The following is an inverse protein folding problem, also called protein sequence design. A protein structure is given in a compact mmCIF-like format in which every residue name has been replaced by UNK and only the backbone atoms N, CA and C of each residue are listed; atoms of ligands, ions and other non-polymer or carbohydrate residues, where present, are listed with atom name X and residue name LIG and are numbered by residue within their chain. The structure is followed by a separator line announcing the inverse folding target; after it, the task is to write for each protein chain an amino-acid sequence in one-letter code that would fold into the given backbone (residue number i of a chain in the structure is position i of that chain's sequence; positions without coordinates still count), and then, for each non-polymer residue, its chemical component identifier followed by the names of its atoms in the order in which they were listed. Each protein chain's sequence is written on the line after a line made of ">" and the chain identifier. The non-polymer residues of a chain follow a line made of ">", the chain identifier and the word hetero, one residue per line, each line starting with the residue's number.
data_IF_395134326532
#
_entry.id   IF_395134326532
#
_cell.length_a   1.000
_cell.length_b   1.000
_cell.length_c   1.000
_cell.angle_alpha   90.00
_cell.angle_beta   90.00
_cell.angle_gamma   90.00
#
_symmetry.space_group_name_H-M   'P 1'
#
loop_
_entity.id
_entity.type
_entity.pdbx_description
1 polymer ?
#
# COMPACT_ATOMS: atom_id res chain seq x y z
N UNK A 1 -21.45 -28.74 -35.37
CA UNK A 1 -20.13 -27.36 -35.66
C UNK A 1 -20.30 -26.15 -35.27
N UNK A 2 -21.47 -25.71 -35.51
CA UNK A 2 -21.89 -24.25 -35.03
C UNK A 2 -22.37 -24.01 -33.79
N UNK A 3 -23.18 -25.17 -32.61
CA UNK A 3 -22.55 -25.31 -31.13
C UNK A 3 -21.70 -25.26 -30.80
N UNK A 4 -20.53 -25.60 -31.12
CA UNK A 4 -19.19 -25.72 -30.49
C UNK A 4 -18.40 -24.55 -30.73
N UNK A 5 -18.79 -23.98 -31.96
CA UNK A 5 -18.55 -22.32 -32.07
C UNK A 5 -19.14 -21.60 -31.48
N UNK A 6 -20.11 -21.49 -30.81
CA UNK A 6 -20.48 -20.72 -29.86
C UNK A 6 -20.68 -20.94 -28.53
N UNK A 7 -20.21 -22.07 -28.16
CA UNK A 7 -19.24 -22.45 -26.81
C UNK A 7 -18.05 -22.13 -26.77
N UNK A 8 -17.35 -22.35 -27.74
CA UNK A 8 -15.67 -21.53 -27.69
C UNK A 8 -15.88 -20.48 -27.36
N UNK A 9 -16.76 -19.35 -28.00
CA UNK A 9 -17.06 -18.15 -28.24
C UNK A 9 -17.64 -17.82 -26.76
N UNK A 10 -18.72 -18.40 -26.19
CA UNK A 10 -18.81 -17.55 -24.76
C UNK A 10 -17.36 -18.16 -23.69
N UNK A 11 -16.92 -19.08 -23.90
CA UNK A 11 -16.11 -19.62 -23.02
C UNK A 11 -14.55 -18.84 -22.96
N UNK A 12 -14.42 -18.40 -24.24
CA UNK A 12 -13.34 -17.42 -24.44
C UNK A 12 -13.85 -15.70 -24.13
N UNK A 13 -14.62 -15.77 -24.39
CA UNK A 13 -15.64 -14.38 -23.77
C UNK A 13 -15.81 -14.22 -21.98
N UNK A 14 -16.03 -15.78 -21.52
CA UNK A 14 -16.19 -15.62 -19.92
C UNK A 14 -14.36 -15.27 -19.49
N UNK A 15 -13.72 -15.93 -20.17
CA UNK A 15 -12.25 -15.58 -19.84
C UNK A 15 -11.76 -14.06 -20.27
N UNK A 16 -11.95 -13.75 -20.97
CA UNK A 16 -11.33 -12.12 -21.15
C UNK A 16 -12.52 -10.98 -20.04
N UNK A 17 -13.52 -11.46 -19.74
CA UNK A 17 -14.56 -10.87 -18.64
C UNK A 17 -14.12 -11.46 -17.30
N UNK A 18 -13.17 -12.40 -16.69
CA UNK A 18 -12.64 -12.88 -16.08
C UNK A 18 -11.15 -12.31 -15.65
N UNK A 19 -10.37 -11.98 -17.27
CA UNK A 19 -9.43 -11.13 -16.91
C UNK A 19 -9.36 -9.67 -16.87
N UNK A 20 -10.37 -9.02 -15.38
CA UNK A 20 -10.58 -8.10 -15.07
C UNK A 20 -8.77 -8.11 -14.81
N UNK A 21 -8.00 -7.15 -15.19
CA UNK A 21 -6.43 -6.87 -14.71
C UNK A 21 -6.52 -6.18 -13.44
N UNK A 22 -6.32 -7.41 -12.40
CA UNK A 22 -6.51 -6.54 -11.24
C UNK A 22 -5.06 -5.65 -11.66
N UNK A 23 -5.20 -4.49 -11.79
CA UNK A 23 -4.53 -3.43 -11.74
C UNK A 23 -3.58 -3.41 -10.60
N UNK A 24 -2.58 -3.44 -10.69
CA UNK A 24 -1.23 -3.36 -9.66
C UNK A 24 -1.58 -2.21 -9.42
N UNK A 25 -1.89 -1.25 -8.10
CA UNK A 25 -1.83 -0.37 -7.42
C UNK A 25 -0.47 0.36 -7.88
N UNK A 26 -0.11 1.33 -8.46
CA UNK A 26 1.25 1.30 -8.55
C UNK A 26 1.34 2.65 -7.77
N UNK A 27 2.67 2.42 -6.92
CA UNK A 27 2.43 3.41 -5.54
C UNK A 27 3.17 4.69 -5.89
N UNK A 28 4.21 4.78 -6.55
CA UNK A 28 4.19 6.49 -7.73
C UNK A 28 3.25 6.61 -8.41
N UNK A 29 2.36 6.30 -9.00
CA UNK A 29 1.08 6.43 -9.93
C UNK A 29 0.54 7.92 -9.11
N UNK A 30 -0.10 9.06 -9.59
CA UNK A 30 -0.53 10.28 -9.39
C UNK A 30 -2.26 9.97 -10.31
N UNK A 31 -2.67 10.54 -9.62
CA UNK A 31 -4.40 10.94 -10.27
C UNK A 31 -4.16 12.00 -10.51
N UNK A 32 -5.56 12.23 -11.92
CA UNK A 32 -5.66 13.06 -12.53
C UNK A 32 -6.56 14.62 -11.68
N UNK A 33 -6.26 15.53 -12.08
CA UNK A 33 -6.35 17.05 -11.10
C UNK A 33 -7.31 18.03 -12.16
N UNK A 34 -8.55 17.42 -11.86
CA UNK A 34 -9.51 18.52 -12.56
C UNK A 34 -9.00 20.04 -12.10
N UNK A 35 -9.10 20.95 -13.45
CA UNK A 35 -9.33 22.55 -13.19
C UNK A 35 -10.45 22.81 -13.98
N UNK A 36 -11.07 23.77 -13.11
CA UNK A 36 -12.08 24.98 -13.82
C UNK A 36 -11.76 25.99 -12.81
N UNK A 37 -11.19 27.03 -13.59
CA UNK A 37 -10.74 28.24 -13.23
C UNK A 37 -11.12 28.91 -14.26
N UNK A 38 -11.93 30.54 -13.49
CA UNK A 38 -12.55 31.16 -14.31
C UNK A 38 -11.11 32.44 -14.14
N UNK A 39 -10.56 32.61 -15.31
CA UNK A 39 -9.47 33.99 -15.13
C UNK A 39 -9.38 35.05 -16.66
N UNK A 40 -8.78 35.70 -16.21
CA UNK A 40 -8.69 37.31 -17.30
C UNK A 40 -7.30 36.45 -18.22
N UNK A 41 -6.67 35.95 -17.57
CA UNK A 41 -5.58 35.21 -18.50
C UNK A 41 -5.16 33.73 -18.35
N UNK A 42 -5.82 33.28 -19.59
CA UNK A 42 -6.16 31.60 -19.81
C UNK A 42 -4.47 31.00 -19.55
N UNK A 43 -3.95 31.82 -20.39
CA UNK A 43 -1.82 31.27 -20.81
C UNK A 43 -1.33 31.03 -18.81
N UNK A 44 -1.61 32.22 -18.87
CA UNK A 44 -1.14 32.42 -17.19
C UNK A 44 -1.67 31.44 -15.85
N UNK A 45 -2.77 30.91 -16.44
CA UNK A 45 -3.73 30.40 -15.45
C UNK A 45 -3.27 28.86 -15.48
N UNK A 46 -3.26 28.46 -16.84
CA UNK A 46 -2.93 27.06 -17.18
C UNK A 46 -1.16 26.47 -16.49
N UNK A 47 -0.57 28.01 -16.83
CA UNK A 47 1.05 27.48 -16.44
C UNK A 47 0.95 27.53 -14.49
N UNK A 48 0.10 28.27 -13.36
CA UNK A 48 0.02 28.46 -12.49
C UNK A 48 -0.52 27.25 -11.98
N UNK A 49 -1.48 26.50 -12.41
CA UNK A 49 -2.12 25.53 -11.89
C UNK A 49 -1.22 24.34 -12.33
N UNK A 50 -1.11 24.20 -13.06
CA UNK A 50 0.38 23.15 -13.41
C UNK A 50 1.49 23.00 -12.31
N UNK A 51 1.62 23.98 -12.21
CA UNK A 51 2.40 24.21 -11.05
C UNK A 51 2.30 23.64 -9.54
N UNK A 52 0.99 24.16 -8.95
CA UNK A 52 0.02 23.54 -7.99
C UNK A 52 0.27 21.85 -8.18
N UNK A 53 -0.21 21.61 -9.16
CA UNK A 53 -0.66 20.13 -9.24
C UNK A 53 0.92 19.52 -9.13
N UNK A 54 1.89 20.12 -9.91
CA UNK A 54 3.07 19.46 -9.92
C UNK A 54 3.15 19.08 -7.89
N UNK A 55 3.28 19.80 -7.33
CA UNK A 55 3.78 20.44 -5.99
C UNK A 55 2.69 19.21 -5.18
N UNK A 56 1.04 19.54 -5.45
CA UNK A 56 0.69 18.20 -4.60
C UNK A 56 0.85 17.19 -5.42
N UNK A 57 0.59 16.52 -6.57
CA UNK A 57 1.08 15.31 -6.72
C UNK A 57 2.12 14.65 -6.17
N UNK A 58 3.08 15.82 -6.26
CA UNK A 58 4.63 15.10 -5.52
C UNK A 58 4.62 14.58 -4.01
N UNK A 59 3.67 15.89 -3.09
CA UNK A 59 3.19 15.82 -1.95
C UNK A 59 2.86 14.31 -1.67
N UNK A 60 1.34 14.30 -2.25
CA UNK A 60 0.18 12.84 -2.45
C UNK A 60 1.61 11.63 -2.48
N UNK A 61 2.42 11.45 -2.72
CA UNK A 61 3.47 10.27 -2.90
C UNK A 61 3.95 10.75 -1.88
N UNK A 62 4.80 11.57 -1.42
CA UNK A 62 6.04 11.83 -0.23
C UNK A 62 4.52 11.41 0.81
N UNK A 63 3.32 11.91 1.04
CA UNK A 63 2.75 11.28 1.54
C UNK A 63 1.97 9.94 2.33
N UNK A 64 2.39 9.00 0.79
CA UNK A 64 2.09 7.94 0.90
C UNK A 64 2.95 7.01 1.25
N UNK A 65 4.59 7.30 0.84
CA UNK A 65 5.77 6.38 1.08
C UNK A 65 6.40 6.79 2.47
N UNK A 66 6.28 7.97 2.88
CA UNK A 66 6.92 8.41 3.99
C UNK A 66 5.92 8.61 5.25
N UNK A 67 6.90 8.36 6.64
CA UNK A 67 6.38 8.96 7.97
C UNK A 67 6.58 10.67 7.87
N UNK A 68 5.57 10.42 8.86
CA UNK A 68 4.87 12.52 8.83
C UNK A 68 6.64 12.79 8.88
N UNK A 69 7.33 12.52 10.13
CA UNK A 69 8.15 12.99 10.46
C UNK A 69 9.65 13.07 9.55
N UNK A 70 9.41 11.72 8.64
CA UNK A 70 10.80 11.82 8.00
C UNK A 70 10.10 12.82 6.65
N UNK A 71 8.75 13.04 6.25
CA UNK A 71 8.54 14.08 5.07
C UNK A 71 9.13 15.52 5.87
N UNK A 72 8.60 15.61 6.63
CA UNK A 72 9.06 17.15 7.51
C UNK A 72 10.25 17.54 7.68
N UNK A 73 11.38 16.29 7.50
CA UNK A 73 13.00 16.36 8.14
C UNK A 73 13.24 16.78 6.04
N UNK A 74 12.40 16.00 5.22
CA UNK A 74 13.16 15.94 3.57
C UNK A 74 12.65 17.41 3.29
N UNK A 75 11.20 17.55 3.05
CA UNK A 75 10.85 19.09 2.96
C UNK A 75 11.75 20.52 3.42
N UNK A 76 12.37 20.27 4.39
CA UNK A 76 13.06 21.47 5.30
C UNK A 76 14.42 21.27 4.15
N UNK A 77 15.30 20.42 4.35
CA UNK A 77 16.32 20.28 4.06
C UNK A 77 16.64 20.34 2.21
N UNK A 78 15.12 20.03 1.67
CA UNK A 78 14.94 19.42 0.32
C UNK A 78 14.47 20.98 -0.61
N UNK A 79 15.09 21.83 -1.41
CA UNK A 79 14.53 22.91 -2.08
C UNK A 79 13.83 22.13 -3.60
N UNK A 80 12.66 21.84 -3.50
CA UNK A 80 11.78 21.05 -4.23
C UNK A 80 11.49 21.84 -5.21
N UNK A 81 11.30 23.26 -5.48
CA UNK A 81 10.90 24.39 -6.24
C UNK A 81 11.76 24.00 -7.71
N UNK A 82 13.48 23.76 -7.37
CA UNK A 82 14.04 23.53 -8.68
C UNK A 82 14.64 22.11 -9.36
N UNK A 83 13.95 21.17 -8.14
CA UNK A 83 14.63 19.49 -7.96
C UNK A 83 13.14 18.82 -8.78
N UNK A 84 12.13 19.49 -8.42
CA UNK A 84 10.76 18.79 -9.21
C UNK A 84 10.89 18.72 -10.57
N UNK A 85 11.48 19.51 -11.71
CA UNK A 85 11.49 19.59 -12.86
C UNK A 85 12.83 18.56 -12.96
N UNK A 86 13.30 18.06 -12.17
CA UNK A 86 14.51 16.85 -12.94
C UNK A 86 13.60 14.97 -12.36
N UNK A 87 12.89 15.24 -11.82
CA UNK A 87 11.79 14.17 -11.23
C UNK A 87 10.83 13.78 -11.95
N UNK A 88 9.88 14.95 -12.32
CA UNK A 88 8.70 14.40 -13.78
C UNK A 88 9.56 14.09 -14.87
N UNK A 89 8.73 12.97 -14.78
CA UNK A 89 8.68 11.90 -16.11
C UNK A 89 8.07 12.94 -17.73
N UNK A 90 6.55 12.70 -17.23
CA UNK A 90 6.10 13.73 -17.88
C UNK A 90 4.65 14.08 -17.11
N UNK A 91 4.02 15.14 -18.28
CA UNK A 91 2.50 16.06 -17.56
C UNK A 91 1.82 15.37 -18.72
N UNK A 92 0.39 14.86 -18.38
CA UNK A 92 -0.57 14.51 -19.31
C UNK A 92 -1.70 15.53 -19.15
N UNK A 93 -1.95 15.69 -20.22
CA UNK A 93 -3.42 16.93 -20.18
C UNK A 93 -4.26 16.48 -21.00
N UNK A 94 -5.51 16.15 -20.63
CA UNK A 94 -7.04 15.64 -21.43
C UNK A 94 -7.73 16.66 -21.14
N UNK A 95 -8.79 16.15 -21.70
CA UNK A 95 -10.07 17.54 -21.52
C UNK A 95 -9.90 19.34 -21.73
N UNK A 96 -8.58 19.57 -22.53
CA UNK A 96 -8.27 21.00 -21.93
C UNK A 96 -9.19 21.99 -23.16
N UNK A 97 -9.40 22.65 -22.40
CA UNK A 97 -10.55 23.63 -23.02
C UNK A 97 -10.19 25.52 -22.25
N UNK A 98 -9.73 26.40 -23.38
CA UNK A 98 -9.03 27.71 -23.28
C UNK A 98 -10.18 28.56 -23.72
N UNK A 99 -10.82 29.14 -22.87
CA UNK A 99 -11.51 30.34 -23.23
C UNK A 99 -11.05 31.94 -23.14
N UNK A 100 -11.54 32.85 -22.95
CA UNK A 100 -11.29 34.55 -23.33
C UNK A 100 -11.35 34.34 -21.88
N UNK A 101 -12.44 33.89 -21.20
CA UNK A 101 -12.56 34.04 -19.61
C UNK A 101 -12.56 32.70 -18.60
N UNK A 102 -11.53 31.65 -18.82
CA UNK A 102 -11.89 30.31 -18.52
C UNK A 102 -10.80 29.33 -19.28
N UNK A 103 -10.37 28.69 -17.99
CA UNK A 103 -8.94 27.83 -18.09
C UNK A 103 -10.11 26.12 -17.28
N UNK A 104 -9.91 25.25 -18.30
CA UNK A 104 -10.25 23.82 -17.58
C UNK A 104 -9.12 22.95 -18.37
N UNK A 105 -8.58 21.78 -17.71
CA UNK A 105 -8.65 20.56 -18.00
C UNK A 105 -8.31 19.78 -17.34
N UNK A 106 -7.79 18.16 -17.41
CA UNK A 106 -7.67 17.31 -16.53
C UNK A 106 -6.45 17.03 -16.41
N UNK A 107 -5.20 17.29 -15.38
CA UNK A 107 -3.93 17.08 -15.61
C UNK A 107 -3.25 16.21 -14.39
N UNK A 108 -2.86 15.17 -15.12
CA UNK A 108 -1.63 14.25 -14.18
C UNK A 108 -0.35 14.49 -14.39
N UNK A 109 0.46 14.58 -13.43
CA UNK A 109 2.07 14.53 -13.80
C UNK A 109 2.83 13.21 -12.66
N UNK A 110 3.42 12.90 -13.93
CA UNK A 110 3.62 10.72 -13.42
C UNK A 110 5.30 11.39 -13.30
N UNK A 111 5.76 10.91 -12.03
CA UNK A 111 7.19 11.28 -11.47
C UNK A 111 8.39 9.23 -11.95
N UNK A 112 9.33 9.71 -12.45
CA UNK A 112 10.36 9.02 -12.36
C UNK A 112 10.99 8.34 -11.20
N UNK A 113 10.67 7.67 -11.07
CA UNK A 113 10.65 6.06 -9.29
C UNK A 113 11.96 5.81 -8.93
N UNK A 114 12.99 5.76 -9.84
CA UNK A 114 14.52 5.30 -10.00
C UNK A 114 15.22 7.03 -9.12
N UNK A 115 14.68 7.94 -10.19
CA UNK A 115 15.47 9.48 -9.84
C UNK A 115 14.38 10.06 -8.21
N UNK A 116 13.27 9.45 -8.54
CA UNK A 116 12.97 9.84 -6.48
C UNK A 116 13.48 9.35 -5.46
N UNK A 117 13.44 8.16 -5.51
CA UNK A 117 13.88 7.48 -4.70
C UNK A 117 15.69 7.66 -4.47
N UNK A 118 16.30 7.66 -6.00
CA UNK A 118 17.94 8.58 -5.67
C UNK A 118 18.05 9.25 -4.90
N UNK A 119 16.46 10.47 -5.24
CA UNK A 119 16.94 11.85 -4.20
C UNK A 119 16.72 11.20 -2.43
N UNK A 120 15.71 10.63 -2.30
CA UNK A 120 15.33 9.98 -1.29
C UNK A 120 16.88 9.19 -0.37
N UNK A 121 17.20 8.13 -1.01
CA UNK A 121 18.83 8.14 -0.47
C UNK A 121 19.83 8.85 -0.34
N UNK A 122 20.14 9.60 -1.16
CA UNK A 122 21.32 10.75 -1.30
C UNK A 122 20.64 11.73 0.20
N UNK A 123 19.63 12.04 0.73
CA UNK A 123 19.36 12.71 1.98
C UNK A 123 19.11 11.91 3.00
N UNK A 124 19.16 10.45 3.04
CA UNK A 124 19.17 9.41 3.93
C UNK A 124 17.73 9.49 4.53
N UNK A 125 16.90 9.52 3.64
CA UNK A 125 15.45 9.42 3.89
C UNK A 125 14.80 8.48 4.07
N UNK A 126 14.44 7.28 4.48
CA UNK A 126 13.78 6.07 5.08
C UNK A 126 12.58 6.27 4.41
N UNK A 127 11.85 5.16 3.63
CA UNK A 127 10.56 4.83 3.09
C UNK A 127 10.14 3.77 3.04
N UNK A 128 8.64 3.56 2.78
CA UNK A 128 7.95 2.42 2.59
C UNK A 128 7.43 2.33 1.47
N UNK A 129 7.43 1.56 0.37
CA UNK A 129 6.77 1.34 -0.87
C UNK A 129 5.95 -0.81 -0.60
N UNK A 130 5.93 -0.63 0.24
CA UNK A 130 4.81 -1.90 0.74
C UNK A 130 4.03 -1.88 1.07
N UNK A 131 2.60 -2.52 -0.17
CA UNK A 131 1.35 -2.03 0.24
C UNK A 131 0.70 -3.47 1.03
N UNK A 132 -0.03 -3.19 1.86
CA UNK A 132 -0.36 -4.58 3.05
C UNK A 132 -1.40 -5.30 1.87
N UNK A 133 -1.35 -6.09 2.20
CA UNK A 133 -2.47 -7.42 1.77
C UNK A 133 -4.16 -6.55 1.88
N UNK A 134 -5.40 -6.98 1.45
CA UNK A 134 -6.22 -6.61 2.39
C UNK A 134 -6.37 -7.06 4.39
N UNK A 135 -6.63 -6.03 4.88
CA UNK A 135 -6.37 -6.97 6.17
C UNK A 135 -7.99 -6.24 7.27
N UNK A 136 -8.14 -7.66 7.60
CA UNK A 136 -9.44 -7.50 8.24
C UNK A 136 -9.51 -6.61 9.18
N UNK A 137 -10.35 -5.51 9.75
CA UNK A 137 -10.16 -4.62 10.70
C UNK A 137 -11.48 -4.50 11.29
N UNK A 138 -11.49 -5.68 13.00
CA UNK A 138 -12.50 -5.86 13.72
C UNK A 138 -11.75 -4.85 14.63
N UNK A 139 -13.04 -4.71 15.81
CA UNK A 139 -13.18 -3.85 16.91
C UNK A 139 -14.23 -4.45 17.96
N UNK A 140 -14.06 -3.60 18.82
CA UNK A 140 -14.60 -3.80 20.18
C UNK A 140 -14.84 -2.35 20.46
N UNK A 141 -16.17 -1.91 21.17
CA UNK A 141 -16.24 -1.00 21.80
C UNK A 141 -17.15 -1.28 23.18
N UNK A 142 -16.41 -0.24 24.34
CA UNK A 142 -17.30 -0.23 25.82
C UNK A 142 -17.26 1.22 26.39
N UNK A 143 -18.75 1.56 26.52
CA UNK A 143 -18.90 2.68 27.77
C UNK A 143 -19.76 2.74 28.39
N UNK A 144 -19.19 2.68 29.74
CA UNK A 144 -20.12 2.16 30.89
C UNK A 144 -20.34 0.56 31.28
N UNK A 145 -21.82 1.16 30.70
CA UNK A 145 -22.47 -1.19 30.88
C UNK A 145 -22.95 -1.47 29.43
N UNK A 146 -22.32 -0.40 28.56
CA UNK A 146 -22.86 -0.73 27.34
C UNK A 146 -21.45 -1.45 26.39
N UNK A 147 -21.51 -2.61 26.01
CA UNK A 147 -20.32 -3.38 25.73
C UNK A 147 -20.62 -3.91 23.71
N UNK A 148 -20.13 -3.46 22.74
CA UNK A 148 -20.51 -4.07 21.76
C UNK A 148 -19.63 -4.33 20.90
N UNK A 149 -19.59 -5.72 20.16
CA UNK A 149 -18.58 -6.08 19.51
C UNK A 149 -18.46 -5.49 18.07
N UNK A 150 -18.69 -6.86 16.99
CA UNK A 150 -19.21 -6.93 15.50
C UNK A 150 -20.88 -6.62 15.40
N UNK A 151 -21.15 -5.11 15.21
CA UNK A 151 -22.46 -4.72 15.26
C UNK A 151 -22.53 -3.57 14.67
N UNK A 152 -23.59 -3.25 14.11
CA UNK A 152 -23.99 -1.74 13.39
C UNK A 152 -23.95 -1.05 14.44
N UNK A 153 -23.83 -1.32 15.63
CA UNK A 153 -24.17 -0.21 16.81
C UNK A 153 -23.07 0.37 17.33
N UNK A 154 -22.10 -0.50 16.80
CA UNK A 154 -20.44 -0.23 17.34
C UNK A 154 -20.33 1.14 16.75
N UNK A 155 -19.77 2.44 17.31
CA UNK A 155 -19.37 3.65 16.83
C UNK A 155 -17.94 3.11 15.41
N UNK A 156 -17.42 2.49 15.76
CA UNK A 156 -15.79 1.77 14.90
C UNK A 156 -16.80 1.58 13.77
N UNK A 157 -17.92 1.03 13.64
CA UNK A 157 -17.99 1.01 12.33
C UNK A 157 -19.47 1.96 11.42
N UNK A 158 -19.74 2.93 12.33
CA UNK A 158 -20.25 3.82 11.59
C UNK A 158 -20.23 4.94 10.50
N UNK A 159 -18.62 5.07 10.81
CA UNK A 159 -17.87 5.84 9.75
C UNK A 159 -17.00 5.04 9.35
N UNK A 160 -17.55 4.70 8.13
CA UNK A 160 -16.77 4.38 7.24
C UNK A 160 -15.84 4.80 5.94
N UNK A 161 -14.43 5.23 6.53
CA UNK A 161 -13.87 6.18 5.78
C UNK A 161 -13.51 5.45 4.81
N UNK A 162 -14.10 5.63 3.55
CA UNK A 162 -13.47 5.14 2.32
C UNK A 162 -12.10 5.32 1.69
N UNK A 163 -11.57 3.79 1.69
CA UNK A 163 -10.24 3.59 1.73
C UNK A 163 -9.51 4.95 0.62
N UNK A 164 -8.71 5.48 1.54
CA UNK A 164 -8.26 6.95 1.32
C UNK A 164 -6.75 6.46 0.17
N UNK A 165 -7.76 6.72 -1.52
CA UNK A 165 -6.46 5.73 -2.20
C UNK A 165 -4.95 6.21 -2.12
N UNK A 166 -4.79 6.88 -1.19
CA UNK A 166 -3.00 7.79 -1.17
C UNK A 166 -2.48 6.80 0.56
N UNK A 167 -3.20 5.55 0.39
CA UNK A 167 -2.25 5.10 2.10
C UNK A 167 -2.06 3.39 1.17
N UNK A 168 -0.28 2.99 2.11
CA UNK A 168 0.29 1.46 1.76
C UNK A 168 -1.12 0.78 2.59
N UNK A 169 -1.80 1.14 3.78
CA UNK A 169 -2.67 0.15 4.61
C UNK A 169 -3.78 -0.22 3.84
N UNK A 170 -4.06 -1.12 3.64
CA UNK A 170 -5.41 -1.75 2.60
C UNK A 170 -6.27 -2.29 3.92
N UNK A 171 -7.64 -2.06 3.96
CA UNK A 171 -8.12 -2.84 4.86
C UNK A 171 -9.91 -2.83 4.24
N UNK A 172 -10.41 -3.79 5.02
CA UNK A 172 -11.87 -3.98 5.13
C UNK A 172 -12.57 -4.08 6.28
N UNK A 173 -14.08 -4.12 6.66
CA UNK A 173 -14.65 -4.25 7.58
C UNK A 173 -15.40 -5.69 7.31
N UNK A 174 -15.40 -6.80 8.11
CA UNK A 174 -16.79 -7.53 8.40
C UNK A 174 -18.22 -7.21 8.26
N UNK A 175 -19.10 -7.90 7.51
CA UNK A 175 -20.51 -7.90 7.22
C UNK A 175 -21.23 -7.13 8.51
N UNK A 176 -20.72 -7.42 9.81
CA UNK A 176 -21.93 -7.41 10.83
C UNK A 176 -22.95 -8.12 10.61
N UNK A 177 -23.02 -9.32 10.54
CA UNK A 177 -23.78 -10.46 10.44
C UNK A 177 -23.97 -10.77 12.45
N UNK A 178 -25.08 -11.54 11.95
CA UNK A 178 -25.62 -12.63 12.99
C UNK A 178 -24.22 -13.76 13.43
N UNK A 179 -24.05 -14.10 12.23
CA UNK A 179 -22.80 -15.63 12.10
C UNK A 179 -21.50 -15.10 12.93
N UNK A 180 -20.77 -13.69 12.22
CA UNK A 180 -19.79 -12.64 12.75
C UNK A 180 -19.91 -12.48 14.34
N UNK A 181 -21.00 -12.41 14.97
CA UNK A 181 -20.58 -12.35 16.44
C UNK A 181 -20.94 -13.20 17.19
N UNK A 182 -21.69 -14.40 16.19
CA UNK A 182 -21.63 -15.99 16.85
C UNK A 182 -19.43 -16.44 16.68
N UNK A 183 -19.30 -16.33 15.42
CA UNK A 183 -17.82 -16.45 15.46
C UNK A 183 -16.92 -16.01 16.45
N UNK A 184 -17.14 -14.48 16.87
CA UNK A 184 -16.38 -13.41 17.60
C UNK A 184 -17.15 -12.79 18.27
N UNK A 185 -17.62 -13.10 19.55
CA UNK A 185 -18.67 -12.50 20.13
C UNK A 185 -17.44 -10.83 21.09
N UNK A 186 -18.24 -9.69 21.23
CA UNK A 186 -17.37 -9.04 22.25
C UNK A 186 -16.44 -9.41 23.21
N UNK A 187 -16.43 -10.45 24.16
CA UNK A 187 -15.44 -10.83 25.22
C UNK A 187 -14.64 -11.92 24.57
N UNK A 188 -14.59 -12.26 23.39
CA UNK A 188 -13.45 -13.19 22.28
C UNK A 188 -12.93 -11.64 21.84
N UNK A 189 -13.15 -10.78 21.00
CA UNK A 189 -12.42 -10.17 20.93
C UNK A 189 -11.68 -8.94 22.02
N UNK A 190 -12.16 -8.96 23.27
CA UNK A 190 -11.20 -7.99 24.05
C UNK A 190 -10.35 -9.15 24.60
N UNK A 191 -10.80 -10.64 24.90
CA UNK A 191 -9.41 -11.60 25.15
C UNK A 191 -8.58 -12.04 23.96
N UNK A 192 -8.61 -11.03 22.90
CA UNK A 192 -8.11 -12.10 21.93
C UNK A 192 -8.05 -13.29 21.79
N UNK A 193 -9.30 -13.86 21.53
CA UNK A 193 -8.91 -15.01 21.62
C UNK A 193 -8.37 -15.51 20.07
N UNK A 194 -7.52 -16.52 19.71
CA UNK A 194 -7.03 -16.99 18.91
C UNK A 194 -7.79 -17.84 18.23
N UNK A 195 -8.65 -18.87 18.88
CA UNK A 195 -9.28 -19.63 18.14
C UNK A 195 -10.41 -18.95 17.25
N UNK A 196 -11.14 -18.28 17.35
CA UNK A 196 -11.95 -17.01 17.13
C UNK A 196 -11.79 -16.47 16.07
N UNK A 197 -10.13 -15.62 16.50
CA UNK A 197 -10.15 -14.69 15.39
C UNK A 197 -9.50 -15.91 14.10
N UNK A 198 -9.03 -17.33 14.10
CA UNK A 198 -8.72 -18.22 12.80
C UNK A 198 -9.92 -18.35 12.46
N UNK A 199 -10.88 -18.62 13.01
CA UNK A 199 -12.45 -18.90 12.35
C UNK A 199 -12.63 -17.12 11.81
N UNK A 200 -12.62 -16.31 12.15
CA UNK A 200 -13.20 -15.05 11.69
C UNK A 200 -12.29 -14.53 10.30
N UNK A 201 -10.71 -14.90 10.10
CA UNK A 201 -9.70 -14.93 9.11
C UNK A 201 -10.32 -16.11 7.94
N UNK A 202 -11.05 -16.92 8.30
CA UNK A 202 -11.27 -18.00 7.95
C UNK A 202 -12.50 -17.82 6.65
N UNK A 203 -13.48 -17.20 7.50
CA UNK A 203 -14.57 -16.67 7.34
C UNK A 203 -14.28 -16.00 5.66
N UNK A 204 -13.59 -14.89 6.31
CA UNK A 204 -13.23 -13.81 4.96
C UNK A 204 -11.90 -13.93 4.07
N UNK A 205 -11.47 -15.01 4.33
CA UNK A 205 -10.07 -15.15 3.39
C UNK A 205 -9.06 -14.34 3.66
N UNK A 206 -8.71 -13.84 5.14
CA UNK A 206 -8.02 -12.85 5.52
C UNK A 206 -6.93 -13.11 6.29
N UNK A 207 -5.56 -13.56 5.65
CA UNK A 207 -4.47 -13.68 6.90
C UNK A 207 -4.38 -12.64 7.92
N UNK A 208 -4.70 -11.81 8.17
CA UNK A 208 -4.10 -10.27 8.81
C UNK A 208 -5.42 -10.08 9.26
N UNK A 209 -5.13 -10.02 10.98
CA UNK A 209 -6.27 -8.87 11.43
C UNK A 209 -5.74 -7.42 12.15
N UNK A 210 -6.60 -6.75 12.13
CA UNK A 210 -6.59 -5.34 13.44
C UNK A 210 -7.34 -5.67 13.84
N UNK A 211 -6.65 -5.48 15.28
CA UNK A 211 -7.86 -5.66 16.40
C UNK A 211 -7.90 -4.10 17.19
N UNK A 212 -9.22 -3.17 16.72
CA UNK A 212 -9.16 -2.19 17.65
C UNK A 212 -10.28 -1.95 18.71
N UNK A 213 -9.71 -2.02 20.11
CA UNK A 213 -10.08 -2.10 21.48
C UNK A 213 -10.57 -0.60 21.78
N UNK A 214 -11.78 -0.30 21.46
CA UNK A 214 -12.54 1.17 22.11
C UNK A 214 -12.84 1.04 24.04
N UNK A 215 -12.31 1.87 24.14
CA UNK A 215 -13.01 2.48 25.66
C UNK A 215 -13.37 3.72 26.04
N UNK A 216 -14.61 3.98 25.66
CA UNK A 216 -14.83 5.20 25.94
C UNK A 216 -15.24 5.86 27.62
N UNK A 217 -14.47 7.20 27.76
CA UNK A 217 -14.81 7.88 29.35
C UNK A 217 -14.97 8.89 28.43
N UNK A 218 -15.97 9.26 29.00
CA UNK A 218 -16.79 11.04 28.53
C UNK A 218 -16.46 11.65 27.26
N UNK A 219 -15.28 12.36 26.80
CA UNK A 219 -15.14 12.99 25.39
C UNK A 219 -13.92 12.10 25.19
N UNK A 220 -13.53 11.33 25.99
CA UNK A 220 -12.07 10.45 25.28
C UNK A 220 -12.50 9.25 25.39
N UNK A 221 -11.41 8.99 24.60
CA UNK A 221 -11.53 7.45 23.83
C UNK A 221 -10.10 7.04 24.06
N UNK A 222 -9.78 5.57 25.27
CA UNK A 222 -8.70 5.15 25.31
C UNK A 222 -8.88 3.61 23.72
N UNK A 223 -7.86 3.36 23.13
CA UNK A 223 -8.13 2.38 22.13
C UNK A 223 -6.50 1.84 21.92
N UNK A 224 -6.35 0.36 21.83
CA UNK A 224 -5.96 -0.62 21.94
C UNK A 224 -5.93 -0.96 20.79
N UNK A 225 -4.45 -1.53 20.22
CA UNK A 225 -4.33 -1.66 18.58
C UNK A 225 -3.77 -2.85 18.52
N UNK A 226 -4.28 -4.07 18.18
CA UNK A 226 -3.42 -5.30 18.11
C UNK A 226 -3.21 -5.80 16.61
N UNK A 227 -2.61 -6.64 16.36
CA UNK A 227 -2.43 -7.21 14.97
C UNK A 227 -2.29 -8.76 15.09
N UNK A 228 -3.06 -9.25 13.97
CA UNK A 228 -2.92 -11.07 14.60
C UNK A 228 -2.42 -11.29 12.97
N UNK A 229 -1.79 -12.55 13.04
CA UNK A 229 -1.17 -12.65 11.46
C UNK A 229 -1.54 -14.74 12.02
N UNK A 230 -2.30 -14.94 10.71
CA UNK A 230 -2.80 -16.58 10.66
C UNK A 230 -1.92 -17.42 10.87
N UNK A 231 -0.50 -17.24 9.91
CA UNK A 231 0.44 -17.81 9.58
C UNK A 231 1.41 -18.60 10.74
N UNK A 232 1.82 -17.85 11.92
CA UNK A 232 2.49 -17.62 12.89
C UNK A 232 1.85 -17.87 13.99
N UNK A 233 0.27 -17.73 14.34
CA UNK A 233 -0.52 -17.71 15.19
C UNK A 233 -0.50 -16.62 16.49
N UNK A 234 0.36 -15.35 15.79
CA UNK A 234 0.73 -14.75 16.89
C UNK A 234 -0.24 -13.46 16.92
N UNK A 235 -0.48 -12.94 18.25
CA UNK A 235 -0.51 -11.01 18.10
C UNK A 235 0.47 -10.54 19.02
N UNK A 236 0.46 -9.04 18.11
CA UNK A 236 1.58 -8.23 18.26
C UNK A 236 0.66 -7.13 18.50
N UNK A 237 1.18 -6.88 19.80
CA UNK A 237 0.71 -5.13 20.31
C UNK A 237 1.24 -4.28 19.88
N UNK A 238 0.58 -3.65 19.30
CA UNK A 238 1.09 -2.14 18.60
C UNK A 238 1.38 -1.12 19.11
N UNK A 239 -0.25 -0.50 19.96
CA UNK A 239 0.35 0.63 21.00
C UNK A 239 -1.17 0.90 21.75
N UNK A 240 -1.29 1.66 22.50
CA UNK A 240 -2.57 2.75 23.20
C UNK A 240 -2.39 3.99 23.01
N UNK A 241 -3.37 4.63 22.46
CA UNK A 241 -3.84 5.98 22.35
C UNK A 241 -4.88 6.54 23.52
N UNK A 242 -4.80 7.08 23.36
CA UNK A 242 -6.01 8.33 24.25
C UNK A 242 -6.21 9.43 23.27
N UNK A 243 -7.54 9.36 22.64
CA UNK A 243 -8.31 10.43 21.64
C UNK A 243 -9.66 11.29 22.31
N UNK A 244 -9.21 12.69 21.87
CA UNK A 244 -10.46 13.14 22.14
C UNK A 244 -11.98 12.62 20.81
N UNK A 245 -12.84 12.39 21.42
CA UNK A 245 -13.79 11.89 20.37
C UNK A 245 -14.46 12.77 19.51
N UNK A 246 -13.84 13.16 18.66
CA UNK A 246 -14.19 14.53 17.77
C UNK A 246 -14.60 14.13 15.93
N UNK A 247 -14.69 14.97 15.08
CA UNK A 247 -15.02 14.71 14.19
C UNK A 247 -14.05 13.99 13.30
N UNK A 248 -13.05 14.11 13.80
CA UNK A 248 -11.81 13.69 13.11
C UNK A 248 -11.37 12.34 13.48
N UNK A 249 -11.95 11.75 14.75
CA UNK A 249 -11.41 10.82 15.38
C UNK A 249 -11.29 9.68 14.65
N UNK A 250 -12.12 9.05 13.54
CA UNK A 250 -11.71 7.58 12.66
C UNK A 250 -10.61 8.32 11.07
N UNK A 251 -10.32 9.65 11.21
CA UNK A 251 -9.17 9.52 10.56
C UNK A 251 -7.83 9.91 11.26
N UNK A 252 -7.79 10.13 12.57
CA UNK A 252 -6.84 9.92 13.35
C UNK A 252 -6.51 8.39 13.57
N UNK A 253 -7.65 7.35 13.75
CA UNK A 253 -7.13 5.98 13.62
C UNK A 253 -6.47 5.59 12.60
N UNK A 254 -7.28 5.83 11.51
CA UNK A 254 -6.50 5.55 9.91
C UNK A 254 -4.98 5.78 9.21
N UNK A 255 -5.24 7.19 10.29
CA UNK A 255 -3.13 7.99 10.27
C UNK A 255 -2.64 7.13 10.65
N UNK A 256 -2.65 6.89 12.03
CA UNK A 256 -1.90 5.96 13.28
C UNK A 256 -1.65 4.42 12.48
N UNK A 257 -2.81 3.99 11.95
CA UNK A 257 -2.54 2.83 11.60
C UNK A 257 -1.81 2.68 10.40
N UNK A 258 -2.15 3.21 9.10
CA UNK A 258 -1.46 3.46 8.00
C UNK A 258 0.54 4.25 8.33
N UNK A 259 0.65 4.86 9.21
CA UNK A 259 2.19 5.23 9.71
C UNK A 259 2.05 3.72 10.56
N UNK A 260 1.83 3.27 11.45
CA UNK A 260 2.58 1.86 11.89
C UNK A 260 2.91 0.78 10.68
N UNK A 261 2.09 0.60 9.75
CA UNK A 261 2.21 -0.26 8.58
C UNK A 261 3.48 0.17 7.88
N UNK A 262 3.88 1.61 7.47
CA UNK A 262 4.72 1.96 6.99
C UNK A 262 6.11 1.80 7.75
N UNK A 263 6.38 1.88 8.91
CA UNK A 263 7.03 1.84 9.83
C UNK A 263 7.45 0.25 9.88
N UNK A 264 6.34 -0.99 9.90
CA UNK A 264 6.95 -1.97 10.14
C UNK A 264 7.49 -2.20 8.81
N UNK A 265 7.29 -2.04 7.88
CA UNK A 265 7.77 -2.07 6.58
C UNK A 265 8.98 -0.95 6.31
N UNK A 266 9.33 -0.61 6.77
CA UNK A 266 10.73 0.86 6.60
C UNK A 266 12.08 -0.05 5.68
N UNK A 267 12.10 0.88 4.49
CA UNK A 267 13.18 0.80 4.09
C UNK A 267 14.72 1.44 4.55
N UNK A 268 15.22 0.92 4.81
CA UNK A 268 16.59 1.68 5.93
C UNK A 268 17.63 1.91 4.47
N UNK A 269 17.62 3.31 4.43
CA UNK A 269 18.60 3.70 3.23
C UNK A 269 20.11 3.70 3.63
N UNK A 270 20.13 3.56 5.10
CA UNK A 270 21.66 3.30 5.72
C UNK A 270 22.18 1.69 5.57
N UNK A 271 21.29 1.04 5.66
CA UNK A 271 21.39 -0.83 5.50
C UNK A 271 21.56 -1.46 3.98
N UNK A 272 22.63 -1.74 3.32
CA UNK A 272 23.18 -2.06 2.23
C UNK A 272 23.59 -3.71 2.86
N UNK A 273 22.38 -4.96 2.26
CA UNK A 273 23.20 -6.22 2.25
C UNK A 273 22.60 -6.13 0.86
N UNK A 274 23.66 -7.79 0.98
CA UNK A 274 23.94 -8.35 -0.50
C UNK A 274 23.73 -9.90 -0.27
N UNK A 275 23.55 -10.73 -0.94
CA UNK A 275 22.95 -12.09 -1.16
C UNK A 275 23.23 -12.43 -2.55
N UNK A 276 23.81 -13.85 -2.54
CA UNK A 276 23.91 -15.02 -3.81
C UNK A 276 23.09 -15.45 -3.63
N UNK A 277 21.92 -15.21 -4.37
CA UNK A 277 20.72 -16.14 -4.94
C UNK A 277 20.95 -16.76 -6.35
N UNK A 278 20.67 -18.12 -6.30
CA UNK A 278 20.27 -18.91 -7.84
C UNK A 278 19.00 -18.55 -8.27
N UNK A 279 18.90 -17.95 -9.29
CA UNK A 279 17.43 -17.33 -10.07
C UNK A 279 17.28 -18.54 -11.04
N UNK A 280 16.08 -19.85 -10.41
CA UNK A 280 15.76 -20.36 -11.10
C UNK A 280 14.67 -19.97 -11.97
N UNK A 281 14.46 -20.48 -13.36
CA UNK A 281 13.50 -19.98 -14.44
C UNK A 281 13.27 -21.20 -15.40
N UNK A 282 11.96 -21.59 -15.97
CA UNK A 282 11.91 -22.53 -17.00
C UNK A 282 12.36 -22.20 -18.13
N UNK A 283 12.40 -20.58 -18.32
CA UNK A 283 13.44 -20.28 -19.91
C UNK A 283 13.72 -18.78 -20.02
N UNK A 284 14.30 -18.70 -20.61
CA UNK A 284 14.74 -17.05 -20.95
C UNK A 284 14.14 -15.74 -20.93
N UNK A 285 12.63 -15.91 -21.15
CA UNK A 285 11.58 -15.26 -20.88
C UNK A 285 11.53 -15.21 -19.34
N UNK A 286 11.28 -16.12 -18.84
CA UNK A 286 10.85 -16.14 -17.12
C UNK A 286 11.74 -15.81 -16.81
N UNK A 287 13.60 -15.68 -17.01
CA UNK A 287 14.31 -15.03 -16.22
C UNK A 287 14.59 -13.75 -16.56
N UNK A 288 14.36 -13.35 -17.77
CA UNK A 288 14.20 -11.93 -17.76
C UNK A 288 12.83 -11.11 -17.11
N UNK A 289 11.66 -11.75 -16.86
CA UNK A 289 10.47 -11.56 -16.11
C UNK A 289 10.94 -11.73 -14.90
N UNK A 290 11.41 -12.16 -14.41
CA UNK A 290 11.84 -12.39 -13.02
C UNK A 290 13.39 -11.14 -12.46
N UNK A 291 14.08 -10.92 -13.29
CA UNK A 291 15.14 -10.06 -12.96
C UNK A 291 14.46 -9.16 -13.20
N UNK A 292 13.58 -8.30 -14.20
CA UNK A 292 12.59 -7.01 -14.65
C UNK A 292 11.96 -6.60 -13.17
N UNK A 293 11.36 -7.80 -12.47
CA UNK A 293 10.58 -7.96 -11.46
C UNK A 293 11.66 -7.25 -10.20
N UNK A 294 12.44 -8.25 -9.80
CA UNK A 294 13.43 -7.73 -9.22
C UNK A 294 14.16 -6.21 -9.13
N UNK A 295 14.82 -5.83 -10.22
CA UNK A 295 15.23 -4.35 -10.93
C UNK A 295 13.94 -3.34 -10.29
N UNK A 296 12.78 -3.46 -10.73
CA UNK A 296 11.87 -2.62 -10.53
C UNK A 296 11.42 -1.96 -8.98
N UNK A 297 12.12 -3.26 -7.96
CA UNK A 297 11.80 -2.87 -6.41
C UNK A 297 12.50 -2.06 -6.27
N UNK A 298 12.46 -0.59 -5.08
CA UNK A 298 12.54 0.23 -4.97
C UNK A 298 13.86 0.32 -3.79
N UNK A 299 14.07 -1.47 -3.41
CA UNK A 299 15.23 -1.27 -2.24
C UNK A 299 16.26 -1.79 -3.54
N UNK A 300 16.53 -2.00 -4.32
CA UNK A 300 17.34 -2.60 -5.32
C UNK A 300 18.53 -1.46 -5.52
N UNK A 301 19.99 -1.83 -5.33
CA UNK A 301 20.76 -0.86 -5.41
C UNK A 301 21.28 -1.81 -6.83
N UNK A 302 21.59 -2.93 -6.78
CA UNK A 302 22.33 -3.21 -8.12
C UNK A 302 22.04 -4.83 -7.93
N UNK A 303 22.57 -5.94 -9.30
CA UNK A 303 21.93 -7.02 -9.17
C UNK A 303 23.37 -7.53 -10.18
N UNK A 304 24.51 -8.11 -9.41
CA UNK A 304 25.51 -8.34 -10.42
C UNK A 304 25.69 -9.87 -10.60
N UNK A 305 26.06 -10.42 -12.33
CA UNK A 305 25.84 -11.60 -12.72
C UNK A 305 27.26 -11.96 -11.72
N UNK A 306 27.06 -13.93 -11.02
CA UNK A 306 28.29 -14.19 -10.82
C UNK A 306 28.42 -15.92 -11.84
N UNK A 307 27.53 -16.61 -12.30
CA UNK A 307 27.61 -17.59 -12.69
C UNK A 307 26.25 -18.18 -13.91
N UNK A 308 26.60 -18.19 -15.06
CA UNK A 308 25.06 -18.88 -15.93
C UNK A 308 25.18 -20.30 -16.15
N UNK A 309 23.96 -21.01 -15.47
CA UNK A 309 23.86 -22.59 -16.09
C UNK A 309 22.20 -21.89 -16.83
N UNK A 310 22.36 -23.17 -17.08
CA UNK A 310 20.65 -23.38 -17.96
C UNK A 310 19.74 -23.48 -16.85
N UNK A 311 18.95 -22.80 -17.06
CA UNK A 311 17.48 -21.65 -15.94
C UNK A 311 17.46 -21.96 -14.56
N UNK A 312 19.35 -22.06 -14.23
CA UNK A 312 20.13 -21.69 -12.81
C UNK A 312 20.79 -20.36 -12.75
N UNK A 313 20.69 -19.66 -13.06
CA UNK A 313 21.59 -18.23 -12.91
C UNK A 313 22.54 -17.78 -11.61
N UNK A 314 22.92 -17.56 -11.23
CA UNK A 314 23.79 -17.66 -9.53
C UNK A 314 23.94 -15.77 -10.23
N UNK A 315 23.35 -14.92 -9.06
CA UNK A 315 23.23 -13.61 -9.30
C UNK A 315 23.80 -13.13 -7.87
N UNK A 316 24.09 -11.84 -7.68
CA UNK A 316 24.62 -11.38 -6.18
C UNK A 316 24.14 -10.25 -6.27
N UNK A 317 23.05 -10.21 -5.48
CA UNK A 317 22.04 -9.18 -5.34
C UNK A 317 21.82 -8.14 -4.33
N UNK A 318 22.55 -6.71 -4.19
CA UNK A 318 22.68 -5.87 -3.01
C UNK A 318 21.19 -4.40 -3.29
N UNK A 319 20.77 -5.04 -1.74
CA UNK A 319 19.49 -4.08 -1.70
C UNK A 319 19.78 -3.32 -0.68
N UNK A 320 19.05 -2.32 -0.22
CA UNK A 320 18.87 -1.15 0.95
C UNK A 320 17.93 -2.16 2.02
N UNK A 321 17.92 -2.10 3.42
CA UNK A 321 16.93 -2.56 4.41
C UNK A 321 17.58 -3.74 4.38
N UNK A 322 16.17 -4.56 5.36
CA UNK A 322 16.22 -5.80 5.84
C UNK A 322 15.57 -6.81 4.91
N UNK A 323 16.20 -8.26 5.15
CA UNK A 323 16.06 -8.96 4.25
C UNK A 323 14.34 -9.36 3.87
N UNK A 324 13.46 -9.49 5.20
CA UNK A 324 12.48 -10.14 5.62
C UNK A 324 11.22 -9.07 4.70
N UNK A 325 11.69 -7.35 4.44
CA UNK A 325 10.92 -6.15 4.07
C UNK A 325 11.45 -7.02 2.38
N UNK A 326 12.61 -7.23 1.92
CA UNK A 326 13.11 -7.93 0.80
C UNK A 326 12.06 -8.85 0.35
N UNK A 327 11.93 -9.69 0.71
CA UNK A 327 11.03 -10.63 0.63
C UNK A 327 9.75 -10.59 0.35
N UNK A 328 9.35 -9.63 1.04
CA UNK A 328 7.48 -9.26 1.08
C UNK A 328 7.63 -8.14 0.16
N UNK A 329 8.78 -7.69 -0.63
CA UNK A 329 8.18 -7.12 -2.01
C UNK A 329 8.17 -7.61 -3.11
N UNK A 330 9.46 -8.84 -2.78
CA UNK A 330 9.18 -9.79 -3.92
C UNK A 330 8.25 -10.29 -4.15
N UNK A 331 7.41 -10.52 -3.29
CA UNK A 331 6.19 -11.67 -3.32
C UNK A 331 4.76 -10.36 -3.61
N UNK A 332 4.84 -9.50 -3.72
CA UNK A 332 4.20 -8.68 -4.78
C UNK A 332 4.31 -8.98 -5.88
N UNK A 333 5.26 -9.33 -6.84
CA UNK A 333 5.97 -9.56 -8.08
C UNK A 333 5.07 -11.00 -8.24
N UNK A 334 4.63 -11.83 -7.13
CA UNK A 334 4.45 -12.94 -7.73
C UNK A 334 6.09 -13.95 -7.39
N UNK A 335 7.18 -13.39 -6.88
CA UNK A 335 8.36 -13.62 -6.72
C UNK A 335 8.49 -14.37 -5.15
N UNK A 336 8.83 -15.98 -5.16
CA UNK A 336 9.93 -16.45 -4.26
C UNK A 336 10.30 -15.95 -4.15
N UNK A 337 11.25 -16.47 -2.27
CA UNK A 337 12.52 -16.28 -2.56
C UNK A 337 12.44 -17.21 -0.76
N UNK A 338 13.74 -18.24 -0.68
CA UNK A 338 14.47 -18.97 0.25
C UNK A 338 15.56 -18.54 0.16
N UNK A 339 15.98 -18.79 1.70
CA UNK A 339 17.02 -18.73 2.11
C UNK A 339 17.76 -19.47 3.60
N UNK A 340 17.12 -20.93 3.28
CA UNK A 340 17.42 -21.79 4.51
C UNK A 340 18.67 -22.17 4.28
N UNK A 341 18.92 -23.07 3.28
CA UNK A 341 20.50 -23.86 2.78
C UNK A 341 21.14 -23.17 1.70
N UNK A 342 20.37 -22.76 0.66
CA UNK A 342 20.81 -21.89 -0.35
C UNK A 342 19.96 -20.95 -0.65
N UNK A 343 20.50 -19.45 -1.30
CA UNK A 343 19.36 -18.66 -1.32
C UNK A 343 18.54 -18.71 -2.96
N UNK A 344 17.48 -19.48 -2.94
CA UNK A 344 16.89 -19.64 -3.95
C UNK A 344 15.84 -18.76 -4.55
N UNK A 345 15.34 -17.80 -5.87
CA UNK A 345 14.66 -16.98 -6.57
C UNK A 345 13.71 -17.39 -7.38
N UNK A 346 12.45 -17.82 -7.63
CA UNK A 346 11.65 -18.62 -8.54
C UNK A 346 10.25 -17.78 -8.61
N UNK A 347 9.92 -17.73 -9.83
CA UNK A 347 8.44 -17.33 -9.85
C UNK A 347 7.32 -18.17 -9.23
N UNK A 348 6.20 -17.86 -8.34
CA UNK A 348 5.55 -18.23 -7.29
C UNK A 348 4.66 -18.75 -8.96
N UNK A 349 4.35 -20.42 -8.52
CA UNK A 349 4.01 -21.63 -9.52
C UNK A 349 2.62 -21.32 -9.45
#
# INVERSE_FOLDING_TARGET
>A
MIKSIIMNFFITFIIVLLSYTSYSKNIYETSFHNINQKTINAAKTKTTQIEIIKIKSFNNILDRILLTEDKNKFLKNYDYSYNLEKIILNIIIENELIKLNKYIADVKVNFDKKELIQILRNNKINYSDVFSNDILLISSYSEDFLNLGLSNENIFYKYQIQNNMNSLFNYFYPELSPNDRFIIPYKKIINNDKSSLKNISKKYNSDEIIIVQLKKNNKHIDISFNYYNIDNNEIIFIDKKNFIYDENFYEKIFIFLNNWWKNKNLINNNLINSLNCYIKSYNYNDLMNIKSNIKNLSQIRNINYLSIALNNNLEEINYYGDFSIFKKSLSLFDINISNEDECIIDSAG
#
